data_IF_335739949487
#
_entry.id   IF_335739949487
#
_cell.length_a   1.000
_cell.length_b   1.000
_cell.length_c   1.000
_cell.angle_alpha   90.00
_cell.angle_beta   90.00
_cell.angle_gamma   90.00
#
_symmetry.space_group_name_H-M   'P 1'
#
loop_
_entity.id
_entity.type
_entity.pdbx_description
1 polymer ?
#
# COMPACT_ATOMS: atom_id res chain seq x y z
N UNK A 1 0.04 11.94 14.07
CA UNK A 1 1.39 11.38 14.41
C UNK A 1 1.62 10.56 12.65
N UNK A 2 2.95 11.68 11.96
CA UNK A 2 3.19 10.27 10.79
C UNK A 2 3.73 9.08 11.06
N UNK A 3 3.33 8.75 9.57
CA UNK A 3 3.39 6.83 9.84
C UNK A 3 4.59 6.98 8.45
N UNK A 4 5.96 6.20 8.64
CA UNK A 4 6.90 5.52 7.87
C UNK A 4 6.42 4.00 7.17
N UNK A 5 6.68 3.63 6.12
CA UNK A 5 6.48 2.61 5.38
C UNK A 5 7.44 2.39 4.46
N UNK A 6 8.28 1.03 4.47
CA UNK A 6 8.39 0.52 3.82
C UNK A 6 7.48 -0.06 2.79
N UNK A 7 7.82 -0.53 1.76
CA UNK A 7 7.32 -1.61 0.56
C UNK A 7 7.64 -2.58 1.27
N UNK A 8 6.01 -3.38 1.70
CA UNK A 8 6.13 -4.86 2.26
C UNK A 8 6.52 -5.68 1.70
N UNK A 9 6.89 -5.64 0.03
CA UNK A 9 7.14 -7.31 -0.46
C UNK A 9 8.76 -6.59 -0.76
N UNK A 10 9.22 -5.81 -0.39
CA UNK A 10 10.85 -5.41 -0.66
C UNK A 10 11.75 -6.21 0.81
N UNK A 11 12.32 -7.39 0.08
CA UNK A 11 12.73 -7.88 1.21
C UNK A 11 13.78 -7.49 2.12
N UNK A 12 14.71 -7.41 3.37
CA UNK A 12 15.27 -7.01 4.35
C UNK A 12 16.41 -8.28 4.55
N UNK A 13 17.43 -7.70 4.62
CA UNK A 13 18.45 -8.92 3.96
C UNK A 13 20.07 -8.51 5.02
N UNK A 14 20.24 -9.15 6.14
CA UNK A 14 21.56 -8.90 6.44
C UNK A 14 22.22 -9.02 5.83
N UNK A 15 23.42 -8.70 5.80
CA UNK A 15 24.76 -9.11 4.84
C UNK A 15 26.20 -9.05 5.52
N UNK A 16 26.95 -10.08 5.22
CA UNK A 16 27.86 -10.70 6.17
C UNK A 16 29.10 -9.23 6.43
N UNK A 17 28.95 -8.24 5.77
CA UNK A 17 29.85 -7.22 5.84
C UNK A 17 29.20 -5.95 6.69
N UNK A 18 27.76 -6.42 7.27
CA UNK A 18 27.09 -5.54 8.37
C UNK A 18 26.11 -4.74 7.87
N UNK A 19 26.28 -4.77 6.55
CA UNK A 19 24.96 -3.39 6.18
C UNK A 19 23.57 -4.43 5.96
N UNK A 20 22.66 -3.64 6.06
CA UNK A 20 21.23 -4.31 5.55
C UNK A 20 21.04 -3.93 4.52
N UNK A 21 20.57 -4.58 3.30
CA UNK A 21 20.14 -4.85 2.22
C UNK A 21 18.60 -4.66 1.87
N UNK A 22 17.79 -3.77 2.05
CA UNK A 22 16.56 -3.52 1.25
C UNK A 22 16.54 -3.61 -0.43
N UNK A 23 15.48 -4.27 -0.81
CA UNK A 23 15.25 -4.81 -1.83
C UNK A 23 16.16 -6.28 -2.68
N UNK A 24 15.73 -6.71 -3.54
CA UNK A 24 16.93 -7.41 -4.28
C UNK A 24 16.64 -7.27 -5.77
N UNK A 25 16.42 -6.10 -6.28
CA UNK A 25 16.72 -5.67 -7.67
C UNK A 25 18.12 -5.25 -7.55
N UNK A 26 18.86 -5.73 -8.36
CA UNK A 26 20.23 -4.68 -8.37
C UNK A 26 20.36 -2.86 -9.22
N UNK A 27 19.37 -2.54 -9.23
CA UNK A 27 19.51 -1.46 -10.09
C UNK A 27 18.44 -0.83 -8.70
N UNK A 28 17.82 -1.35 -7.88
CA UNK A 28 16.73 -0.51 -7.24
C UNK A 28 17.51 -1.12 -5.77
N UNK A 29 18.20 -1.87 -5.10
CA UNK A 29 18.12 -2.65 -3.93
C UNK A 29 19.44 -1.24 -3.43
N UNK A 30 18.66 -1.25 -2.06
CA UNK A 30 19.84 0.05 -1.31
C UNK A 30 20.38 -0.92 0.21
N UNK A 31 21.67 -0.35 0.08
CA UNK A 31 22.16 -1.00 1.72
C UNK A 31 22.26 0.74 2.21
N UNK A 32 21.86 -0.13 3.54
CA UNK A 32 21.64 0.94 4.79
C UNK A 32 22.77 0.37 5.83
N UNK A 33 23.66 0.97 6.26
CA UNK A 33 24.78 0.82 6.98
C UNK A 33 24.30 1.26 8.90
N UNK A 34 24.22 0.57 9.62
CA UNK A 34 24.00 0.83 11.11
C UNK A 34 24.58 1.90 11.53
N UNK A 35 23.58 3.48 11.89
CA UNK A 35 24.52 4.56 12.69
C UNK A 35 24.96 3.88 14.00
N UNK A 36 25.60 4.78 14.21
CA UNK A 36 26.37 4.90 15.80
C UNK A 36 25.09 4.02 16.69
N UNK A 37 25.68 3.22 17.58
CA UNK A 37 24.86 2.67 18.89
C UNK A 37 23.90 1.43 18.29
N UNK A 38 23.73 1.68 16.62
CA UNK A 38 22.64 0.89 16.07
C UNK A 38 23.28 -0.82 15.87
N UNK A 39 23.23 -1.84 16.18
CA UNK A 39 23.41 -3.18 15.69
C UNK A 39 22.89 -3.50 14.47
N UNK A 40 24.07 -4.24 13.22
CA UNK A 40 23.11 -4.39 12.02
C UNK A 40 21.82 -5.31 12.25
N UNK A 41 21.73 -6.05 13.13
CA UNK A 41 20.43 -6.68 13.61
C UNK A 41 18.93 -5.88 13.88
N UNK A 42 19.56 -5.00 14.89
CA UNK A 42 18.65 -4.02 15.34
C UNK A 42 18.20 -3.31 14.61
N UNK A 43 19.03 -2.53 13.14
CA UNK A 43 18.95 -2.09 11.80
C UNK A 43 17.70 -2.81 11.05
N UNK A 44 18.36 -4.10 10.58
CA UNK A 44 16.93 -5.00 9.87
C UNK A 44 15.85 -5.01 10.77
N UNK A 45 15.30 -5.39 12.33
CA UNK A 45 14.42 -5.63 12.76
C UNK A 45 14.04 -4.40 12.12
N UNK A 46 14.21 -2.79 12.69
CA UNK A 46 13.59 -1.72 12.64
C UNK A 46 12.77 -1.49 11.02
N UNK A 47 13.64 -2.03 10.04
CA UNK A 47 13.65 -1.81 8.73
C UNK A 47 12.24 -2.81 8.52
N UNK A 48 12.21 -4.01 9.00
CA UNK A 48 11.16 -4.76 9.32
C UNK A 48 9.88 -4.23 9.71
N UNK A 49 10.06 -3.58 11.29
CA UNK A 49 8.69 -2.86 11.44
C UNK A 49 8.14 -1.58 10.54
N UNK A 50 9.40 -0.70 9.53
CA UNK A 50 8.40 0.00 8.68
C UNK A 50 7.62 -0.99 7.68
N UNK A 51 8.48 -2.05 7.33
CA UNK A 51 7.22 -2.66 6.63
C UNK A 51 5.84 -2.89 6.83
N UNK A 52 5.57 -2.81 8.21
CA UNK A 52 4.03 -2.53 8.51
C UNK A 52 3.54 -1.13 9.04
N UNK A 53 4.85 -0.18 8.82
CA UNK A 53 4.63 1.46 9.45
C UNK A 53 4.54 1.05 10.81
N UNK A 54 5.20 2.88 11.23
CA UNK A 54 5.73 2.72 12.37
C UNK A 54 5.95 4.68 12.42
N UNK A 55 5.75 4.76 13.16
CA UNK A 55 6.01 6.38 13.88
C UNK A 55 7.30 6.82 14.43
N UNK A 56 8.19 8.02 14.40
CA UNK A 56 9.30 7.70 14.87
C UNK A 56 9.58 7.63 16.29
N UNK A 57 8.36 7.98 17.22
CA UNK A 57 8.30 7.52 18.44
C UNK A 57 7.76 5.78 19.35
N UNK A 58 7.78 5.38 18.16
CA UNK A 58 7.40 4.04 18.33
C UNK A 58 9.12 3.35 18.17
N UNK A 59 9.64 3.89 17.08
CA UNK A 59 10.80 2.95 16.91
C UNK A 59 12.22 3.63 18.09
N UNK A 60 11.89 4.83 18.44
CA UNK A 60 12.64 5.20 19.83
C UNK A 60 12.34 4.83 20.91
N UNK A 61 10.99 4.50 21.51
CA UNK A 61 10.74 3.42 22.35
C UNK A 61 11.09 2.07 22.56
N UNK A 62 11.48 1.76 21.19
CA UNK A 62 11.79 -0.07 21.29
C UNK A 62 13.03 -0.18 20.77
N UNK A 63 13.80 0.65 20.18
CA UNK A 63 15.59 1.07 20.20
C UNK A 63 16.29 1.65 21.22
N UNK A 64 16.03 2.67 21.28
CA UNK A 64 16.17 3.69 22.56
C UNK A 64 17.42 4.71 21.53
N UNK A 65 17.02 4.49 20.17
CA UNK A 65 17.78 5.38 19.66
C UNK A 65 16.77 6.77 18.77
N UNK A 66 18.00 8.11 18.40
CA UNK A 66 16.58 8.86 17.07
C UNK A 66 16.80 8.32 15.97
N UNK A 67 15.99 7.75 15.56
CA UNK A 67 15.77 7.24 14.12
C UNK A 67 15.35 8.27 12.53
N UNK A 68 15.06 9.25 13.26
CA UNK A 68 14.95 10.55 12.81
C UNK A 68 15.72 10.90 11.01
N UNK A 69 17.12 10.80 11.45
CA UNK A 69 17.38 11.28 10.32
C UNK A 69 17.82 10.08 9.72
N UNK A 70 18.04 8.57 10.06
CA UNK A 70 17.81 7.61 8.88
C UNK A 70 16.81 7.29 8.22
N UNK A 71 15.49 7.26 9.16
CA UNK A 71 14.06 7.36 8.59
C UNK A 71 14.26 8.72 7.37
N UNK A 72 14.96 9.66 7.47
CA UNK A 72 14.71 10.73 6.16
C UNK A 72 15.59 10.64 4.89
N UNK A 73 16.74 9.91 5.37
CA UNK A 73 17.53 9.22 4.80
C UNK A 73 16.74 8.25 3.55
N UNK A 74 16.04 7.27 4.15
CA UNK A 74 15.43 6.76 3.85
C UNK A 74 14.12 6.54 2.51
N UNK A 75 13.46 7.77 3.32
CA UNK A 75 12.17 8.86 2.17
C UNK A 75 12.73 9.41 1.00
N UNK A 76 14.18 10.13 1.16
CA UNK A 76 14.69 10.91 0.43
C UNK A 76 15.51 10.06 -0.90
N UNK A 77 15.94 8.69 -0.27
CA UNK A 77 16.35 7.61 -1.37
C UNK A 77 14.92 7.09 -1.87
N UNK A 78 13.72 7.82 -1.52
CA UNK A 78 12.58 6.82 -2.33
C UNK A 78 12.17 5.44 -1.93
N UNK A 79 13.39 5.03 -0.79
CA UNK A 79 13.06 3.51 -0.48
C UNK A 79 11.51 3.44 0.91
N UNK A 80 11.45 4.82 1.99
CA UNK A 80 10.27 4.55 2.71
C UNK A 80 9.70 5.59 2.26
N UNK A 81 8.25 5.97 2.34
CA UNK A 81 7.48 6.88 2.24
C UNK A 81 6.91 7.25 3.23
N UNK A 82 6.45 8.55 3.68
CA UNK A 82 5.86 9.23 4.80
C UNK A 82 4.50 9.34 4.19
N UNK A 83 3.29 8.36 5.34
CA UNK A 83 2.21 8.56 5.09
C UNK A 83 1.94 9.26 5.92
N UNK A 84 0.85 10.16 5.96
CA UNK A 84 -0.12 10.75 6.82
C UNK A 84 -0.97 10.03 7.25
N UNK A 85 -1.55 10.27 8.54
CA UNK A 85 -2.32 9.19 8.76
C UNK A 85 -4.12 9.27 8.65
N UNK A 86 -3.84 8.85 6.64
CA UNK A 86 -5.68 9.26 6.05
C UNK A 86 -6.26 8.40 6.68
N UNK A 87 -7.63 8.75 7.23
CA UNK A 87 -8.36 7.96 7.69
C UNK A 87 -8.96 6.93 6.75
N UNK A 88 -8.34 5.64 6.30
CA UNK A 88 -8.55 5.12 5.87
C UNK A 88 -10.34 4.74 5.42
N UNK A 89 -10.95 5.60 4.96
CA UNK A 89 -12.46 4.91 4.88
C UNK A 89 -12.33 3.92 3.93
N UNK A 90 -12.69 2.37 4.30
CA UNK A 90 -12.58 1.09 4.15
C UNK A 90 -13.40 1.48 2.46
N UNK A 91 -12.42 1.28 1.27
CA UNK A 91 -12.58 1.65 -0.04
C UNK A 91 -13.69 0.84 -0.34
N UNK A 92 -14.68 1.54 -1.25
CA UNK A 92 -16.03 1.51 -1.42
C UNK A 92 -15.93 1.12 -3.27
N UNK A 93 -16.03 -0.32 -3.31
CA UNK A 93 -15.45 -0.89 -5.07
C UNK A 93 -16.96 -1.75 -5.27
N UNK A 94 -17.28 -1.30 -6.54
CA UNK A 94 -18.33 -1.67 -7.09
C UNK A 94 -18.04 -2.67 -7.87
N UNK A 95 -18.13 -3.58 -7.98
CA UNK A 95 -17.87 -4.73 -9.33
C UNK A 95 -19.23 -4.80 -10.30
N UNK A 96 -18.86 -4.27 -11.77
CA UNK A 96 -20.43 -4.79 -12.93
C UNK A 96 -19.99 -5.41 -13.39
N UNK A 97 -20.66 -6.93 -13.33
CA UNK A 97 -20.60 -8.17 -14.51
C UNK A 97 -21.67 -8.63 -14.05
N UNK A 98 -21.45 -9.73 -14.79
CA UNK A 98 -22.86 -10.73 -14.68
C UNK A 98 -22.00 -12.23 -14.83
N UNK A 99 -20.33 -12.47 -14.95
CA UNK A 99 -19.86 -14.28 -15.56
C UNK A 99 -18.55 -14.28 -14.71
N UNK A 100 -17.42 -14.75 -14.80
CA UNK A 100 -16.55 -15.82 -13.65
C UNK A 100 -15.40 -14.40 -13.64
N UNK A 101 -15.33 -13.35 -14.29
CA UNK A 101 -14.36 -12.23 -13.75
C UNK A 101 -15.20 -11.64 -12.76
N UNK A 102 -16.02 -11.18 -12.84
CA UNK A 102 -16.91 -10.31 -11.91
C UNK A 102 -16.66 -11.45 -10.39
N UNK A 103 -16.99 -12.76 -10.45
CA UNK A 103 -16.83 -13.90 -9.35
C UNK A 103 -15.66 -13.78 -8.54
N UNK A 104 -14.75 -14.07 -9.66
CA UNK A 104 -12.97 -13.74 -9.45
C UNK A 104 -13.00 -12.75 -8.55
N UNK A 105 -13.26 -11.01 -9.08
CA UNK A 105 -12.95 -10.07 -8.85
C UNK A 105 -13.30 -9.76 -7.03
N UNK A 106 -14.21 -10.56 -6.97
CA UNK A 106 -15.65 -10.58 -5.82
C UNK A 106 -15.11 -11.19 -4.81
N UNK A 107 -14.09 -12.32 -5.16
CA UNK A 107 -13.56 -13.54 -4.08
C UNK A 107 -12.26 -13.08 -4.04
N UNK A 108 -11.26 -12.20 -4.69
CA UNK A 108 -9.89 -12.07 -4.12
C UNK A 108 -9.97 -10.45 -3.00
N UNK A 109 -10.93 -9.56 -3.72
CA UNK A 109 -11.24 -8.79 -2.89
C UNK A 109 -11.72 -8.97 -1.44
N UNK A 110 -12.19 -9.74 -0.72
CA UNK A 110 -12.89 -10.10 0.24
C UNK A 110 -11.94 -9.90 1.78
N UNK A 111 -10.17 -10.09 0.95
CA UNK A 111 -9.47 -9.83 2.15
C UNK A 111 -8.81 -8.70 2.06
N UNK A 112 -9.35 -7.58 1.22
CA UNK A 112 -8.62 -6.30 0.84
C UNK A 112 -8.85 -5.35 1.92
N UNK A 113 -9.84 -5.51 2.65
CA UNK A 113 -10.62 -4.13 3.85
C UNK A 113 -11.46 -3.53 2.39
N UNK A 114 -11.36 -3.88 1.69
CA UNK A 114 -12.47 -3.09 0.97
C UNK A 114 -13.99 -3.77 1.15
N UNK A 115 -15.34 -2.59 0.81
CA UNK A 115 -16.09 -2.93 0.87
C UNK A 115 -17.09 -2.65 -0.70
N UNK A 116 -16.97 -4.29 -1.28
CA UNK A 116 -17.33 -4.82 -2.36
C UNK A 116 -18.83 -4.91 -1.96
N UNK A 117 -19.20 -4.28 -3.39
CA UNK A 117 -20.62 -4.36 -4.25
C UNK A 117 -20.60 -4.89 -5.09
N UNK A 118 -21.76 -5.57 -5.70
CA UNK A 118 -21.78 -6.11 -7.16
C UNK A 118 -23.00 -5.76 -7.76
N UNK A 119 -23.45 -5.47 -9.09
CA UNK A 119 -24.05 -4.95 -9.59
C UNK A 119 -24.02 -5.85 -11.33
N UNK A 120 -25.36 -6.61 -11.79
CA UNK A 120 -25.73 -6.83 -12.38
C UNK A 120 -26.52 -5.69 -13.85
N UNK A 121 -27.13 -4.43 -12.97
CA UNK A 121 -27.89 -4.28 -13.88
C UNK A 121 -26.91 -2.97 -14.34
N UNK A 122 -26.90 -2.24 -15.44
CA UNK A 122 -26.37 -1.13 -16.23
C UNK A 122 -27.37 -0.17 -15.54
N UNK A 123 -28.10 -0.03 -15.43
CA UNK A 123 -29.10 1.20 -15.08
C UNK A 123 -29.38 2.02 -13.45
N UNK A 124 -28.25 1.28 -12.66
CA UNK A 124 -28.13 1.86 -11.38
C UNK A 124 -27.05 2.82 -10.84
N UNK A 125 -27.21 4.09 -11.13
CA UNK A 125 -25.76 4.99 -10.73
C UNK A 125 -25.13 4.49 -9.10
N UNK A 126 -24.18 4.53 -9.29
CA UNK A 126 -23.30 3.98 -8.30
C UNK A 126 -23.08 4.90 -7.11
N UNK A 127 -23.97 4.52 -5.66
CA UNK A 127 -23.89 5.63 -4.65
C UNK A 127 -22.83 6.73 -4.46
N UNK A 128 -23.25 7.84 -4.28
CA UNK A 128 -21.62 9.06 -4.10
C UNK A 128 -20.81 9.00 -3.37
N UNK A 129 -20.99 7.57 -2.62
CA UNK A 129 -20.32 7.03 -1.43
C UNK A 129 -18.74 6.21 -2.27
N UNK A 130 -19.15 5.61 -3.43
CA UNK A 130 -18.62 4.47 -4.14
C UNK A 130 -17.10 5.30 -4.65
N UNK A 131 -15.99 4.44 -4.41
CA UNK A 131 -14.60 5.53 -4.74
C UNK A 131 -14.14 4.16 -5.85
N UNK A 132 -14.78 3.71 -6.34
CA UNK A 132 -14.16 2.74 -8.00
C UNK A 132 -15.60 2.16 -8.50
N UNK A 133 -15.39 1.74 -9.89
CA UNK A 133 -16.36 0.75 -10.08
C UNK A 133 -15.43 0.15 -11.34
N UNK A 134 -15.43 -1.43 -11.13
CA UNK A 134 -14.79 -2.03 -12.07
C UNK A 134 -16.04 -2.53 -13.29
N UNK A 135 -15.65 -2.47 -14.29
CA UNK A 135 -16.60 -3.24 -15.51
C UNK A 135 -15.98 -4.34 -15.50
N UNK A 136 -16.20 -5.41 -15.65
CA UNK A 136 -16.05 -6.72 -16.26
C UNK A 136 -16.82 -7.59 -16.90
N UNK A 137 -16.49 -8.52 -17.79
CA UNK A 137 -17.28 -9.60 -18.68
C UNK A 137 -17.69 -8.75 -19.86
N UNK A 138 -18.02 -7.84 -20.22
CA UNK A 138 -17.85 -7.32 -21.32
C UNK A 138 -17.13 -6.87 -21.89
N UNK A 139 -16.75 -6.91 -23.51
CA UNK A 139 -15.26 -6.58 -24.53
C UNK A 139 -15.41 -5.21 -24.15
N UNK A 140 -16.55 -4.72 -24.43
CA UNK A 140 -16.98 -3.10 -24.50
C UNK A 140 -18.39 -2.59 -23.50
N UNK A 141 -17.65 -1.78 -22.78
CA UNK A 141 -18.86 -1.11 -21.77
C UNK A 141 -19.80 -0.51 -21.98
N UNK A 142 -20.61 -0.66 -21.65
CA UNK A 142 -22.27 -0.15 -22.22
C UNK A 142 -21.57 1.86 -22.21
N UNK A 143 -21.90 2.63 -23.02
CA UNK A 143 -21.81 3.43 -23.35
C UNK A 143 -22.74 4.83 -22.10
N UNK A 144 -23.76 4.24 -22.30
CA UNK A 144 -24.33 5.03 -20.78
C UNK A 144 -23.78 4.92 -19.46
N UNK A 145 -23.48 3.96 -18.66
CA UNK A 145 -22.80 3.63 -18.02
C UNK A 145 -21.94 4.56 -18.02
N UNK A 146 -20.49 4.28 -18.70
CA UNK A 146 -19.24 5.33 -18.91
C UNK A 146 -19.44 6.35 -18.25
N UNK A 147 -20.73 6.93 -19.44
CA UNK A 147 -21.38 8.46 -19.15
C UNK A 147 -21.63 8.75 -17.99
N UNK A 148 -22.71 8.08 -16.88
CA UNK A 148 -22.98 8.14 -15.76
C UNK A 148 -21.76 7.97 -14.71
N UNK A 149 -20.62 6.99 -14.89
CA UNK A 149 -19.79 7.31 -14.08
C UNK A 149 -18.32 8.27 -14.20
N UNK A 150 -18.61 8.98 -15.78
CA UNK A 150 -17.71 10.14 -15.95
C UNK A 150 -18.35 11.17 -14.84
N UNK A 151 -20.11 11.20 -15.03
CA UNK A 151 -20.80 12.03 -14.56
C UNK A 151 -20.59 12.14 -13.07
N UNK A 152 -20.96 11.23 -11.84
CA UNK A 152 -20.46 11.02 -10.51
C UNK A 152 -19.15 11.09 -10.34
N UNK A 153 -18.10 11.23 -11.22
CA UNK A 153 -16.64 11.54 -11.48
C UNK A 153 -15.88 10.27 -10.19
N UNK A 154 -16.71 9.09 -10.51
CA UNK A 154 -16.00 8.11 -10.37
C UNK A 154 -15.13 7.60 -10.92
N UNK A 155 -14.14 6.92 -10.30
CA UNK A 155 -12.95 6.22 -11.24
C UNK A 155 -13.19 4.62 -11.70
#
# INVERSE_FOLDING_TARGET
MTRYTLNPAMPVLLRPDGAVQVGWDPRRAVLVRPPAGLSSAALAELLRILQSGATLADLQARFEVDASELVGSLVDAGVATAAERRRTRCASIRIHGRGPLSDLLAGALRCSGARVTHSRVAQAAPPETTDLVVLSDFLVADPRVVRELHTARVA
#
